data_IF_983252537856
#
_entry.id   IF_983252537856
#
_cell.length_a   1.000
_cell.length_b   1.000
_cell.length_c   1.000
_cell.angle_alpha   90.00
_cell.angle_beta   90.00
_cell.angle_gamma   90.00
#
_symmetry.space_group_name_H-M   'P 1'
#
loop_
_entity.id
_entity.type
_entity.pdbx_description
1 polymer ?
#
# COMPACT_ATOMS: atom_id res chain seq x y z
N UNK A 1 -3.22 -51.05 -4.42
CA UNK A 1 -4.47 -50.91 -3.47
C UNK A 1 -4.36 -50.15 -1.94
N UNK A 2 -3.65 -51.50 -1.37
CA UNK A 2 -3.86 -50.83 0.23
C UNK A 2 -2.87 -49.50 0.17
N UNK A 3 -1.68 -49.27 -0.83
CA UNK A 3 -1.00 -48.60 -0.30
C UNK A 3 -1.94 -46.73 -0.98
N UNK A 4 -2.76 -47.16 -1.36
CA UNK A 4 -3.96 -46.15 -1.91
C UNK A 4 -4.55 -45.40 -0.86
N UNK A 5 -5.07 -46.40 -0.04
CA UNK A 5 -5.68 -46.41 0.92
C UNK A 5 -4.90 -45.32 2.39
N UNK A 6 -3.46 -45.97 2.08
CA UNK A 6 -2.87 -44.75 3.56
C UNK A 6 -2.63 -43.50 3.17
N UNK A 7 -2.47 -43.92 1.62
CA UNK A 7 -1.99 -42.26 0.55
C UNK A 7 -3.52 -41.72 0.95
N UNK A 8 -4.92 -41.99 0.28
CA UNK A 8 -5.28 -41.64 0.28
C UNK A 8 -5.92 -40.53 2.11
N UNK A 9 -5.51 -40.95 2.93
CA UNK A 9 -5.53 -40.62 4.51
C UNK A 9 -4.71 -39.12 4.60
N UNK A 10 -3.28 -39.83 4.02
CA UNK A 10 -2.41 -38.78 3.80
C UNK A 10 -2.29 -37.73 3.14
N UNK A 11 -2.91 -37.70 1.53
CA UNK A 11 -3.68 -37.03 1.03
C UNK A 11 -4.95 -35.92 1.30
N UNK A 12 -5.57 -36.84 1.66
CA UNK A 12 -6.72 -35.80 2.56
C UNK A 12 -5.81 -34.63 3.35
N UNK A 13 -5.32 -34.99 4.27
CA UNK A 13 -4.46 -34.22 5.33
C UNK A 13 -4.05 -33.40 4.83
N UNK A 14 -3.04 -33.93 3.78
CA UNK A 14 -2.41 -32.86 2.77
C UNK A 14 -3.09 -31.41 2.42
N UNK A 15 -4.64 -32.37 1.73
CA UNK A 15 -5.66 -31.38 1.13
C UNK A 15 -5.94 -30.42 1.89
N UNK A 16 -6.50 -30.75 3.21
CA UNK A 16 -6.75 -29.98 4.20
C UNK A 16 -5.73 -28.96 4.57
N UNK A 17 -4.30 -29.26 4.28
CA UNK A 17 -2.99 -28.67 4.73
C UNK A 17 -3.11 -27.18 3.55
N UNK A 18 -2.88 -27.68 2.51
CA UNK A 18 -3.10 -26.88 1.00
C UNK A 18 -4.02 -25.73 1.28
N UNK A 19 -5.04 -26.18 1.92
CA UNK A 19 -7.12 -25.37 1.32
C UNK A 19 -6.50 -24.47 2.92
N UNK A 20 -6.48 -24.96 3.98
CA UNK A 20 -5.81 -23.99 4.85
C UNK A 20 -4.63 -22.45 4.19
N UNK A 21 -3.80 -23.02 4.02
CA UNK A 21 -2.70 -22.24 3.63
C UNK A 21 -3.42 -21.26 2.44
N UNK A 22 -3.78 -21.78 1.36
CA UNK A 22 -4.82 -21.24 -0.02
C UNK A 22 -5.80 -19.89 1.04
N UNK A 23 -6.45 -20.54 2.13
CA UNK A 23 -7.19 -19.68 2.41
C UNK A 23 -6.52 -18.59 3.50
N UNK A 24 -5.13 -18.71 3.91
CA UNK A 24 -4.66 -17.75 4.36
C UNK A 24 -4.14 -16.74 3.85
N UNK A 25 -3.67 -16.90 2.12
CA UNK A 25 -3.33 -16.82 0.78
C UNK A 25 -4.20 -15.33 1.17
N UNK A 26 -5.37 -16.07 0.57
CA UNK A 26 -6.62 -15.54 -0.29
C UNK A 26 -6.75 -14.38 0.97
N UNK A 27 -6.98 -14.77 2.45
CA UNK A 27 -7.22 -13.63 3.39
C UNK A 27 -6.50 -12.64 3.24
N UNK A 28 -5.06 -12.62 3.32
CA UNK A 28 -4.23 -11.71 3.25
C UNK A 28 -4.15 -10.67 2.05
N UNK A 29 -4.14 -11.39 0.94
CA UNK A 29 -4.23 -11.06 0.12
C UNK A 29 -5.74 -9.92 -0.82
N UNK A 30 -6.95 -10.48 0.02
CA UNK A 30 -7.95 -9.32 0.35
C UNK A 30 -7.66 -8.36 1.17
N UNK A 31 -7.14 -8.50 2.11
CA UNK A 31 -6.96 -7.48 3.34
C UNK A 31 -5.69 -5.90 2.68
N UNK A 32 -4.34 -7.18 1.73
CA UNK A 32 -3.13 -6.34 1.41
C UNK A 32 -3.55 -5.55 0.11
N UNK A 33 -4.26 -6.09 -0.90
CA UNK A 33 -4.96 -5.59 -2.07
C UNK A 33 -5.89 -3.85 -2.05
N UNK A 34 -6.27 -3.57 -1.13
CA UNK A 34 -7.06 -2.44 -0.79
C UNK A 34 -5.56 -1.25 -0.80
N UNK A 35 -4.50 -1.78 0.42
CA UNK A 35 -3.56 -0.57 1.42
C UNK A 35 -2.46 -0.33 -0.04
N UNK A 36 -2.37 -1.70 -1.35
CA UNK A 36 -1.19 -1.48 -1.97
C UNK A 36 -2.14 -0.57 -3.36
N UNK A 37 -3.44 -0.86 -3.41
CA UNK A 37 -4.10 0.11 -4.50
C UNK A 37 -4.10 2.00 -4.00
N UNK A 38 -4.25 1.76 -2.66
CA UNK A 38 -4.12 3.43 -1.68
C UNK A 38 -2.88 3.81 -2.09
N UNK A 39 -1.26 2.92 -1.92
CA UNK A 39 -0.02 3.59 -2.61
C UNK A 39 -0.33 3.83 -3.95
N UNK A 40 -0.79 2.98 -4.91
CA UNK A 40 -0.05 3.27 -6.03
C UNK A 40 -0.83 4.34 -6.30
N UNK A 41 -2.05 4.82 -5.32
CA UNK A 41 -3.37 5.93 -5.88
C UNK A 41 -2.37 7.63 -5.49
N UNK A 42 -1.45 6.51 -4.24
CA UNK A 42 -0.62 7.95 -3.37
C UNK A 42 0.55 8.48 -3.82
N UNK A 43 1.47 7.20 -4.97
CA UNK A 43 2.08 7.72 -5.74
C UNK A 43 1.81 9.05 -6.95
N UNK A 44 1.04 8.32 -7.81
CA UNK A 44 0.21 9.20 -8.76
C UNK A 44 -0.60 10.26 -8.32
N UNK A 45 -0.87 10.44 -7.14
CA UNK A 45 -1.51 11.75 -6.64
C UNK A 45 0.07 12.95 -6.28
N UNK A 46 0.99 11.84 -5.80
CA UNK A 46 2.27 13.05 -5.63
C UNK A 46 2.79 13.49 -6.85
N UNK A 47 2.94 12.72 -8.05
CA UNK A 47 3.63 12.71 -8.91
C UNK A 47 3.07 14.00 -9.96
N UNK A 48 1.66 13.52 -9.85
CA UNK A 48 1.11 14.78 -10.38
C UNK A 48 0.45 16.24 -9.82
N UNK A 49 0.73 16.26 -8.59
CA UNK A 49 0.97 17.54 -7.91
C UNK A 49 2.16 17.92 -8.13
N UNK A 50 3.06 17.28 -7.91
CA UNK A 50 4.57 17.91 -8.42
C UNK A 50 4.65 18.09 -9.52
N UNK A 51 4.18 17.83 -10.33
CA UNK A 51 4.27 18.09 -12.16
C UNK A 51 3.24 19.52 -12.48
N UNK A 52 2.07 19.67 -11.66
CA UNK A 52 1.28 20.56 -11.73
C UNK A 52 0.92 21.84 -11.09
N UNK A 53 2.53 21.81 -9.97
CA UNK A 53 2.10 22.83 -9.49
C UNK A 53 2.92 23.79 -10.24
N UNK A 54 2.65 25.18 -9.99
CA UNK A 54 3.45 26.01 -11.09
C UNK A 54 4.57 26.37 -10.27
N UNK A 55 5.02 26.58 -9.30
CA UNK A 55 5.98 26.87 -8.57
C UNK A 55 6.81 25.56 -7.32
N UNK A 56 7.50 24.85 -7.59
CA UNK A 56 7.68 23.85 -6.68
C UNK A 56 8.17 24.42 -5.41
N UNK A 57 9.02 25.32 -5.55
CA UNK A 57 9.07 26.26 -4.31
C UNK A 57 8.74 26.70 -3.71
N UNK A 58 6.83 26.67 -3.43
CA UNK A 58 5.69 27.06 -3.61
C UNK A 58 5.57 26.02 -2.24
N UNK A 59 6.07 25.55 -1.40
CA UNK A 59 5.39 24.02 -0.16
C UNK A 59 3.95 24.39 -0.64
N UNK A 60 2.95 25.43 0.48
CA UNK A 60 1.94 25.28 0.42
C UNK A 60 1.09 25.43 -0.50
N UNK A 61 1.35 25.72 -1.93
CA UNK A 61 0.85 25.43 -3.32
C UNK A 61 0.83 23.93 -3.71
N UNK A 62 2.15 23.21 -3.53
CA UNK A 62 2.02 21.81 -3.83
C UNK A 62 1.41 20.91 -2.77
N UNK A 63 1.42 21.49 -1.38
CA UNK A 63 0.35 20.85 -0.21
C UNK A 63 -0.87 20.74 -0.70
N UNK A 64 -1.46 21.91 -0.88
CA UNK A 64 -2.85 21.93 -1.62
C UNK A 64 -3.22 21.13 -2.57
N UNK A 65 -2.24 20.81 -3.80
CA UNK A 65 -2.72 20.75 -4.71
C UNK A 65 -2.68 19.06 -4.55
N UNK A 66 -1.97 18.00 -3.48
CA UNK A 66 -1.45 17.28 -3.09
C UNK A 66 -2.97 17.05 -2.35
N UNK A 67 -3.37 17.38 -1.66
CA UNK A 67 -4.68 17.25 -0.62
C UNK A 67 -5.79 16.91 -1.27
N UNK A 68 -6.16 18.07 -2.34
CA UNK A 68 -6.92 18.26 -3.50
C UNK A 68 -7.17 16.81 -3.78
N UNK A 69 -5.89 16.35 -4.53
CA UNK A 69 -6.32 14.63 -4.77
C UNK A 69 -6.33 13.87 -4.48
N UNK A 70 -5.52 13.69 -2.85
CA UNK A 70 -5.97 13.04 -1.54
C UNK A 70 -7.36 12.78 -1.36
N UNK A 71 -8.11 14.33 -1.36
CA UNK A 71 -9.71 14.26 -0.99
C UNK A 71 -10.24 13.60 -2.34
N UNK A 72 -9.91 13.56 -3.94
CA UNK A 72 -10.61 13.21 -4.71
C UNK A 72 -10.37 11.75 -5.09
N UNK A 73 -9.33 11.00 -4.51
CA UNK A 73 -8.97 9.99 -4.49
C UNK A 73 -9.55 9.12 -3.50
N UNK A 74 -9.75 9.45 -2.61
CA UNK A 74 -10.28 8.52 -1.56
C UNK A 74 -9.42 7.78 -0.40
N UNK A 75 -8.36 8.86 -0.39
CA UNK A 75 -6.70 8.25 0.33
C UNK A 75 -7.09 8.79 1.69
N UNK A 76 -6.62 7.88 2.72
CA UNK A 76 -7.05 8.27 4.39
C UNK A 76 -5.88 8.43 4.84
N UNK A 77 -4.71 7.71 4.76
CA UNK A 77 -3.82 7.18 5.48
C UNK A 77 -2.76 8.41 5.41
N UNK A 78 -3.01 8.98 4.63
CA UNK A 78 -1.94 10.63 4.24
C UNK A 78 -2.51 11.61 3.81
N UNK A 79 -2.04 12.71 3.96
CA UNK A 79 -2.22 13.95 3.66
C UNK A 79 -1.59 15.06 3.45
N UNK A 80 -1.37 16.21 2.79
CA UNK A 80 -0.69 17.52 2.43
C UNK A 80 0.52 17.85 3.44
N UNK A 81 0.20 17.62 4.75
CA UNK A 81 0.56 17.83 6.21
C UNK A 81 1.81 16.94 5.98
N UNK A 82 1.71 15.43 5.66
CA UNK A 82 2.77 14.11 5.68
C UNK A 82 3.63 14.22 4.75
N UNK A 83 3.23 14.55 3.80
CA UNK A 83 4.86 15.34 2.71
C UNK A 83 6.01 15.54 2.77
N UNK A 84 6.81 15.69 2.74
CA UNK A 84 8.31 15.81 2.56
C UNK A 84 8.98 16.18 1.76
N UNK A 85 8.97 17.94 0.75
CA UNK A 85 9.30 17.88 -0.37
C UNK A 85 10.72 18.47 0.06
N UNK A 86 11.83 18.02 -0.79
CA UNK A 86 13.26 18.72 -0.69
C UNK A 86 13.93 18.73 -2.01
N UNK A 87 14.43 19.85 -2.02
CA UNK A 87 15.53 20.65 -3.40
C UNK A 87 16.98 20.10 -3.21
N UNK A 88 17.26 19.37 -4.58
CA UNK A 88 19.09 18.92 -4.47
C UNK A 88 19.41 19.45 -5.84
N UNK A 89 19.52 20.14 -5.88
CA UNK A 89 20.53 21.00 -7.22
C UNK A 89 18.74 21.17 -7.99
N UNK A 90 18.72 21.03 -9.48
CA UNK A 90 17.41 21.07 -9.78
C UNK A 90 16.44 20.46 -9.76
N UNK A 91 16.29 19.36 -9.14
CA UNK A 91 15.81 18.44 -8.39
C UNK A 91 14.86 18.80 -7.89
N UNK A 92 13.74 18.92 -7.41
CA UNK A 92 12.39 18.70 -6.50
C UNK A 92 12.20 17.10 -6.29
N UNK A 93 11.98 16.56 -4.97
CA UNK A 93 11.48 15.70 -4.48
C UNK A 93 10.24 15.61 -3.53
N UNK A 94 9.27 14.78 -3.81
CA UNK A 94 8.12 14.50 -2.94
C UNK A 94 8.41 13.24 -2.39
N UNK A 95 8.21 12.99 -0.91
CA UNK A 95 8.38 12.30 -0.60
C UNK A 95 7.04 11.76 0.48
N UNK A 96 6.74 10.63 0.80
CA UNK A 96 5.57 10.01 2.29
C UNK A 96 5.70 9.39 2.48
N UNK A 97 5.84 8.97 3.53
CA UNK A 97 5.82 7.50 4.17
C UNK A 97 4.81 7.51 5.35
N UNK A 98 4.41 5.85 5.26
CA UNK A 98 2.87 5.81 6.40
C UNK A 98 2.97 4.37 6.32
N UNK A 99 2.62 3.82 7.64
CA UNK A 99 2.59 2.81 7.93
C UNK A 99 0.79 2.18 8.08
N UNK A 100 0.64 1.22 8.13
CA UNK A 100 -0.70 0.69 7.56
C UNK A 100 -0.65 -0.76 8.42
N UNK A 101 -1.60 -0.83 9.30
CA UNK A 101 -1.87 -1.76 10.37
C UNK A 101 -2.85 -2.35 10.03
N UNK A 102 -3.06 -3.57 9.01
CA UNK A 102 -4.20 -4.57 8.68
C UNK A 102 -4.91 -5.45 9.87
N UNK A 103 -5.99 -5.85 10.45
CA UNK A 103 -5.82 -6.95 11.32
C UNK A 103 -6.65 -8.35 10.62
N UNK A 104 -5.74 -9.28 10.80
CA UNK A 104 -5.85 -10.66 10.28
C UNK A 104 -6.90 -11.45 10.65
N UNK A 105 -6.39 -11.42 12.58
CA UNK A 105 -7.05 -12.62 12.73
C UNK A 105 -7.29 -12.43 14.44
N UNK A 106 -8.22 -11.91 15.72
CA UNK A 106 -8.48 -11.36 16.37
C UNK A 106 -7.07 -10.69 17.12
N UNK A 107 -6.01 -10.98 17.87
CA UNK A 107 -5.11 -10.25 18.03
C UNK A 107 -3.95 -9.83 16.93
N UNK A 108 -3.80 -10.72 15.97
CA UNK A 108 -2.60 -10.80 14.90
C UNK A 108 -3.08 -9.81 13.91
N UNK A 109 -2.23 -8.70 14.01
CA UNK A 109 -2.30 -7.89 12.64
C UNK A 109 -0.89 -7.75 11.50
N UNK A 110 -1.42 -7.91 10.47
CA UNK A 110 -0.06 -7.32 9.23
C UNK A 110 -0.04 -6.03 9.61
N UNK A 111 1.16 -5.22 9.51
CA UNK A 111 2.37 -4.13 9.40
C UNK A 111 2.69 -4.03 8.64
N UNK A 112 2.45 -2.58 7.73
CA UNK A 112 3.46 -2.64 6.38
C UNK A 112 3.73 -1.10 6.36
N UNK A 113 4.87 -0.73 6.23
CA UNK A 113 5.16 0.51 5.76
C UNK A 113 5.54 0.25 4.21
N UNK A 114 4.78 2.05 4.09
CA UNK A 114 5.01 2.12 2.65
C UNK A 114 5.95 3.65 2.58
N UNK A 115 6.41 3.95 1.37
CA UNK A 115 7.26 5.43 1.34
C UNK A 115 6.86 5.13 0.27
N UNK A 116 6.09 6.30 -0.60
CA UNK A 116 5.89 6.35 -1.68
C UNK A 116 6.53 8.51 -2.02
N UNK A 117 7.67 8.31 -3.44
CA UNK A 117 8.19 9.48 -3.91
C UNK A 117 8.29 9.89 -5.17
N UNK A 118 7.91 11.17 -5.52
CA UNK A 118 7.97 11.89 -6.59
C UNK A 118 9.30 12.68 -7.37
N UNK A 119 9.42 12.89 -8.57
CA UNK A 119 10.51 13.69 -8.44
C UNK A 119 10.12 14.47 -9.92
N UNK A 120 10.48 15.66 -9.37
CA UNK A 120 10.51 16.56 -10.74
C UNK A 120 11.89 17.54 -11.14
#
# INVERSE_FOLDING_TARGET
MRGARSQSGLTMLGFLFVAAVVLVVVIVGFRVTPAYIEYYSVQRALGEALRNTKDPRDEADFRRSFQRRVDSGYIESVGGRDVDLTKAGNEYTARVAWTRKLPLVSNVSLLIEFDATATR
#
